data_IF_792291326863
#
_entry.id   IF_792291326863
#
_cell.length_a   1.000
_cell.length_b   1.000
_cell.length_c   1.000
_cell.angle_alpha   90.00
_cell.angle_beta   90.00
_cell.angle_gamma   90.00
#
_symmetry.space_group_name_H-M   'P 1'
#
loop_
_entity.id
_entity.type
_entity.pdbx_description
1 polymer ?
#
# COMPACT_ATOMS: atom_id res chain seq x y z
N UNK A 1 -6.93 -9.82 41.57
CA UNK A 1 -5.63 -10.84 41.15
C UNK A 1 -5.87 -10.52 39.39
N UNK A 2 -5.10 -9.99 37.98
CA UNK A 2 -5.09 -10.26 36.97
C UNK A 2 -5.38 -11.18 36.44
N UNK A 3 -6.51 -11.27 36.05
CA UNK A 3 -7.18 -12.94 35.43
C UNK A 3 -6.14 -13.28 33.83
N UNK A 4 -5.08 -14.18 33.87
CA UNK A 4 -4.20 -14.58 33.06
C UNK A 4 -4.29 -15.61 32.15
N UNK A 5 -4.34 -15.50 30.71
CA UNK A 5 -4.36 -16.63 30.01
C UNK A 5 -2.71 -17.39 30.08
N UNK A 6 -2.95 -18.58 30.94
CA UNK A 6 -1.58 -18.73 30.37
C UNK A 6 -0.72 -19.52 28.94
N UNK A 7 0.12 -20.01 28.69
CA UNK A 7 0.34 -20.25 27.33
C UNK A 7 0.29 -21.90 27.26
N UNK A 8 -0.63 -21.39 25.87
CA UNK A 8 -2.05 -23.03 25.72
C UNK A 8 -0.88 -23.87 24.72
N UNK A 9 0.15 -23.26 23.76
CA UNK A 9 1.22 -24.05 22.82
C UNK A 9 2.42 -23.97 23.06
N UNK A 10 3.16 -23.68 23.96
CA UNK A 10 4.56 -23.48 24.34
C UNK A 10 4.69 -25.03 24.60
N UNK A 11 6.53 -25.41 23.80
CA UNK A 11 6.85 -26.76 23.73
C UNK A 11 5.92 -27.91 22.33
N UNK A 12 5.41 -27.22 21.96
CA UNK A 12 4.36 -27.91 20.44
C UNK A 12 4.66 -27.12 19.88
N UNK A 13 4.21 -25.35 19.60
CA UNK A 13 4.55 -24.69 18.38
C UNK A 13 5.59 -24.04 18.24
N UNK A 14 6.17 -23.67 19.51
CA UNK A 14 7.72 -22.75 20.01
C UNK A 14 7.98 -23.87 21.06
N UNK A 15 9.54 -23.33 21.59
CA UNK A 15 10.24 -23.53 22.50
C UNK A 15 9.24 -23.27 23.42
N UNK A 16 9.22 -24.42 24.83
CA UNK A 16 8.46 -23.83 26.03
C UNK A 16 9.48 -22.57 26.95
N UNK A 17 11.29 -23.25 26.86
CA UNK A 17 12.21 -22.88 27.56
C UNK A 17 12.50 -21.18 27.15
N UNK A 18 12.56 -20.40 27.96
CA UNK A 18 12.67 -18.90 27.86
C UNK A 18 13.72 -18.66 26.91
N UNK A 19 14.97 -19.06 27.29
CA UNK A 19 16.25 -18.68 26.48
C UNK A 19 16.26 -19.43 24.74
N UNK A 20 15.42 -20.82 25.04
CA UNK A 20 15.62 -21.22 24.14
C UNK A 20 14.60 -20.04 22.71
N UNK A 21 13.24 -20.25 23.34
CA UNK A 21 12.38 -19.27 22.53
C UNK A 21 12.89 -18.16 21.94
N UNK A 22 13.64 -17.33 22.91
CA UNK A 22 14.25 -16.25 22.37
C UNK A 22 15.79 -16.17 21.58
N UNK A 23 16.36 -17.62 21.52
CA UNK A 23 17.04 -17.80 20.48
C UNK A 23 16.41 -18.11 19.02
N UNK A 24 15.14 -18.62 18.75
CA UNK A 24 14.71 -19.22 17.42
C UNK A 24 13.96 -18.19 16.97
N UNK A 25 13.31 -17.09 17.99
CA UNK A 25 12.94 -15.84 17.11
C UNK A 25 13.83 -15.27 16.75
N UNK A 26 15.17 -15.19 17.39
CA UNK A 26 16.35 -14.23 17.00
C UNK A 26 17.16 -14.53 15.66
N UNK A 27 16.83 -16.19 15.52
CA UNK A 27 17.19 -16.71 14.24
C UNK A 27 16.46 -16.43 13.27
N UNK A 28 14.96 -16.54 13.44
CA UNK A 28 13.88 -15.89 12.27
C UNK A 28 14.37 -14.73 11.94
N UNK A 29 14.25 -13.80 12.97
CA UNK A 29 14.38 -12.14 12.73
C UNK A 29 15.90 -11.98 11.49
N UNK A 30 16.63 -12.78 12.01
CA UNK A 30 17.93 -12.63 11.31
C UNK A 30 18.36 -13.01 10.15
N UNK A 31 17.32 -13.81 9.92
CA UNK A 31 17.03 -14.48 8.24
C UNK A 31 16.16 -13.22 7.48
N UNK A 32 15.62 -12.61 7.91
CA UNK A 32 15.14 -11.68 7.04
C UNK A 32 15.75 -10.80 6.45
N UNK A 33 15.26 -10.37 5.20
CA UNK A 33 15.75 -9.42 4.21
C UNK A 33 16.12 -8.20 4.99
N UNK A 34 17.13 -7.20 4.67
CA UNK A 34 17.28 -5.98 5.25
C UNK A 34 16.90 -4.93 4.33
N UNK A 35 15.50 -4.54 4.83
CA UNK A 35 14.34 -3.36 3.94
C UNK A 35 14.83 -1.75 5.01
N UNK A 36 15.07 -0.93 4.09
CA UNK A 36 15.27 0.67 4.53
C UNK A 36 13.60 0.36 5.14
N UNK A 37 13.85 1.53 6.09
CA UNK A 37 12.15 1.59 7.15
C UNK A 37 11.86 2.99 6.08
N UNK A 38 10.42 2.69 6.10
CA UNK A 38 9.78 3.48 5.67
C UNK A 38 9.26 4.61 5.95
N UNK A 39 8.00 5.21 5.60
CA UNK A 39 8.33 6.65 6.59
C UNK A 39 7.35 6.84 7.18
N UNK A 40 6.48 5.50 7.30
CA UNK A 40 5.48 4.85 8.65
C UNK A 40 5.55 3.84 8.99
N UNK A 41 5.09 3.20 9.68
CA UNK A 41 4.86 2.23 10.29
C UNK A 41 3.60 1.43 9.19
N UNK A 42 3.83 -0.25 9.14
CA UNK A 42 2.83 -1.45 8.04
C UNK A 42 1.71 -0.37 8.99
N UNK A 43 0.59 -0.90 8.89
CA UNK A 43 -0.91 -0.64 9.36
C UNK A 43 -1.41 -2.05 9.72
N UNK A 44 -1.30 -2.80 8.42
CA UNK A 44 -1.70 -4.43 8.38
C UNK A 44 -0.73 -5.54 8.27
N UNK A 45 -0.67 -6.37 8.74
CA UNK A 45 0.01 -7.47 8.44
C UNK A 45 -1.15 -8.74 8.64
N UNK A 46 -0.88 -9.70 7.32
CA UNK A 46 -1.41 -10.83 7.23
C UNK A 46 0.07 -11.93 7.77
N UNK A 47 -0.07 -12.46 8.43
CA UNK A 47 1.09 -13.27 9.11
C UNK A 47 0.52 -14.85 9.13
N UNK A 48 0.79 -16.47 8.77
CA UNK A 48 0.82 -17.20 9.35
C UNK A 48 0.91 -17.94 10.23
N UNK A 49 0.72 -18.89 11.09
CA UNK A 49 0.59 -19.22 12.48
C UNK A 49 0.62 -20.89 12.75
N UNK A 50 1.37 -21.81 12.25
CA UNK A 50 1.77 -22.92 12.10
C UNK A 50 2.81 -22.84 13.00
N UNK A 51 3.59 -24.04 13.42
CA UNK A 51 4.73 -23.87 14.39
C UNK A 51 5.63 -23.11 13.47
N UNK A 52 6.65 -22.73 14.49
CA UNK A 52 8.20 -22.03 14.12
C UNK A 52 8.62 -22.34 13.27
N UNK A 53 9.03 -24.30 13.46
CA UNK A 53 10.15 -24.97 12.52
C UNK A 53 9.05 -25.04 11.34
N UNK A 54 7.80 -24.43 10.52
CA UNK A 54 7.25 -24.24 9.42
C UNK A 54 7.32 -22.94 8.80
N UNK A 55 6.57 -22.21 9.64
CA UNK A 55 6.25 -20.99 9.33
C UNK A 55 7.08 -19.90 10.07
N UNK A 56 7.87 -20.20 11.03
CA UNK A 56 8.77 -19.15 11.63
C UNK A 56 9.46 -18.07 10.46
N UNK A 57 9.87 -18.81 9.47
CA UNK A 57 10.96 -17.38 9.12
C UNK A 57 9.94 -16.77 7.66
N UNK A 58 8.30 -17.25 7.71
CA UNK A 58 7.67 -16.56 6.66
C UNK A 58 7.45 -14.83 7.60
N UNK A 59 6.35 -15.36 9.08
CA UNK A 59 5.63 -14.71 9.94
C UNK A 59 6.70 -13.61 10.74
N UNK A 60 8.49 -13.97 10.26
CA UNK A 60 9.49 -12.89 10.59
C UNK A 60 9.69 -12.00 9.63
N UNK A 61 9.46 -12.06 8.32
CA UNK A 61 9.44 -11.19 7.35
C UNK A 61 8.88 -10.29 7.43
N UNK A 62 7.01 -10.13 8.00
CA UNK A 62 6.41 -9.62 8.74
C UNK A 62 6.60 -8.49 9.77
N UNK A 63 7.37 -9.38 10.71
CA UNK A 63 7.29 -9.34 12.08
C UNK A 63 8.83 -8.05 12.23
N UNK A 64 9.62 -8.50 11.11
CA UNK A 64 10.88 -7.35 11.59
C UNK A 64 10.62 -6.21 10.88
N UNK A 65 9.28 -6.36 10.25
CA UNK A 65 8.87 -4.53 9.69
C UNK A 65 8.99 -3.83 10.41
N UNK A 66 8.59 -3.69 12.03
CA UNK A 66 8.21 -3.30 13.27
C UNK A 66 9.18 -2.57 13.88
N UNK A 67 10.60 -3.37 13.96
CA UNK A 67 11.86 -3.02 14.86
C UNK A 67 12.22 -1.84 14.84
N UNK A 68 11.72 -0.69 13.57
CA UNK A 68 12.02 0.57 13.54
C UNK A 68 11.02 0.92 14.48
N UNK A 69 10.03 0.65 14.35
CA UNK A 69 8.77 1.55 14.96
C UNK A 69 8.47 1.39 16.68
N UNK A 70 8.93 0.13 17.05
CA UNK A 70 9.25 0.10 18.20
C UNK A 70 8.28 1.06 19.48
N UNK A 71 8.92 2.23 19.07
CA UNK A 71 8.59 3.48 20.20
C UNK A 71 7.12 4.08 19.83
N UNK A 72 6.68 3.71 18.65
CA UNK A 72 5.66 4.37 18.07
C UNK A 72 4.45 3.11 18.45
N UNK A 73 4.63 1.61 18.17
CA UNK A 73 3.42 1.06 17.96
C UNK A 73 3.05 0.86 19.41
N UNK A 74 1.78 1.07 19.99
CA UNK A 74 1.66 1.03 21.55
C UNK A 74 0.53 0.21 21.86
N UNK A 75 -0.24 -0.73 20.92
CA UNK A 75 -1.34 -1.53 20.59
C UNK A 75 -1.41 -1.95 19.24
N UNK A 76 -1.81 -3.63 19.80
CA UNK A 76 -1.48 -4.42 18.53
C UNK A 76 -3.39 -5.26 18.63
N UNK A 77 -3.99 -4.86 17.04
CA UNK A 77 -5.07 -5.61 17.02
C UNK A 77 -4.63 -6.89 16.27
N UNK A 78 -5.27 -8.10 17.06
CA UNK A 78 -4.90 -9.31 16.15
C UNK A 78 -6.43 -10.50 16.30
N UNK A 79 -6.45 -10.56 15.02
CA UNK A 79 -7.60 -11.25 14.83
C UNK A 79 -6.92 -12.70 14.02
N UNK A 80 -7.57 -13.65 14.80
CA UNK A 80 -7.43 -15.04 14.34
C UNK A 80 -8.56 -15.85 14.25
N UNK A 81 -8.54 -17.03 13.51
CA UNK A 81 -9.48 -17.87 13.10
C UNK A 81 -10.13 -18.84 14.12
N UNK A 82 -11.40 -19.04 14.84
CA UNK A 82 -11.59 -19.93 15.87
C UNK A 82 -11.56 -21.58 15.64
N UNK A 83 -10.77 -22.13 15.59
CA UNK A 83 -10.16 -23.88 15.63
C UNK A 83 -9.92 -24.26 17.03
N UNK A 84 -11.04 -24.18 17.65
CA UNK A 84 -11.05 -24.83 18.74
C UNK A 84 -12.48 -24.75 19.47
N UNK A 85 -13.20 -23.33 19.09
CA UNK A 85 -14.60 -23.29 20.02
C UNK A 85 -15.23 -22.60 18.62
N UNK A 86 -16.72 -23.18 18.14
CA UNK A 86 -17.29 -22.72 17.20
C UNK A 86 -17.81 -21.85 17.78
N UNK A 87 -18.45 -20.38 17.28
CA UNK A 87 -18.81 -18.92 17.76
C UNK A 87 -19.15 -18.63 16.32
N UNK A 88 -20.15 -17.84 16.59
CA UNK A 88 -21.23 -16.58 16.00
C UNK A 88 -20.45 -15.10 15.93
N UNK A 89 -19.73 -14.11 15.25
CA UNK A 89 -19.08 -13.44 15.11
C UNK A 89 -17.84 -13.10 16.22
N UNK A 90 -17.69 -12.25 16.83
CA UNK A 90 -16.05 -12.32 16.97
C UNK A 90 -15.69 -12.31 18.85
N UNK A 91 -15.37 -12.67 19.31
CA UNK A 91 -14.25 -13.29 21.02
C UNK A 91 -13.83 -13.17 21.42
N UNK A 92 -13.82 -12.05 22.44
CA UNK A 92 -13.00 -11.37 23.48
C UNK A 92 -12.58 -12.28 24.37
N UNK A 93 -11.40 -11.88 25.16
CA UNK A 93 -11.15 -12.82 26.61
C UNK A 93 -11.76 -12.23 27.30
N UNK A 94 -12.15 -12.58 28.77
CA UNK A 94 -12.14 -11.95 30.14
C UNK A 94 -10.74 -12.18 30.84
N UNK A 95 -9.71 -12.84 30.88
CA UNK A 95 -8.51 -12.16 30.79
C UNK A 95 -8.01 -10.86 30.43
N UNK A 96 -6.78 -10.50 32.00
CA UNK A 96 -6.50 -9.30 31.44
C UNK A 96 -4.99 -9.24 31.12
N UNK A 97 -4.88 -10.59 30.66
CA UNK A 97 -3.50 -10.61 30.49
C UNK A 97 -3.12 -12.10 29.74
N UNK A 98 -1.94 -11.91 28.59
CA UNK A 98 -1.83 -12.75 27.93
C UNK A 98 -0.14 -13.69 28.26
N UNK A 99 -0.03 -14.79 28.68
CA UNK A 99 1.21 -15.42 29.11
C UNK A 99 1.97 -16.49 27.96
N UNK A 100 3.70 -15.74 28.01
CA UNK A 100 4.21 -16.97 27.16
C UNK A 100 5.35 -16.61 27.86
N UNK A 101 5.81 -17.94 27.28
CA UNK A 101 7.44 -17.94 27.82
C UNK A 101 8.27 -16.56 27.84
N UNK A 102 8.52 -15.65 26.95
CA UNK A 102 8.63 -14.77 27.34
C UNK A 102 8.07 -13.45 28.34
N UNK A 103 7.16 -13.89 29.08
CA UNK A 103 6.83 -13.17 29.78
C UNK A 103 5.40 -12.64 29.50
N UNK A 104 4.40 -11.61 30.33
CA UNK A 104 3.29 -11.20 29.85
C UNK A 104 2.88 -10.47 29.10
N UNK A 105 1.95 -10.18 28.40
CA UNK A 105 1.37 -9.34 27.46
C UNK A 105 0.14 -8.87 27.84
N UNK A 106 0.24 -7.55 28.51
CA UNK A 106 -1.40 -6.81 28.85
C UNK A 106 -2.11 -6.41 27.92
N UNK A 107 -3.35 -7.04 28.16
CA UNK A 107 -4.75 -6.57 26.74
C UNK A 107 -5.01 -5.28 27.37
N UNK A 108 -5.23 -4.07 26.46
CA UNK A 108 -6.13 -2.89 26.17
C UNK A 108 -7.63 -2.74 26.57
N UNK A 109 -7.32 -3.12 27.93
CA UNK A 109 -9.41 -3.33 28.18
C UNK A 109 -9.98 -1.88 28.39
N UNK A 110 -9.34 -0.63 28.00
CA UNK A 110 -10.31 0.33 27.63
C UNK A 110 -10.57 -0.04 25.89
N UNK A 111 -10.02 -0.39 25.12
CA UNK A 111 -10.19 -0.65 23.24
C UNK A 111 -11.08 -1.71 23.53
N UNK A 112 -11.15 -2.74 24.65
CA UNK A 112 -11.71 -4.23 24.37
C UNK A 112 -13.57 -3.42 25.17
N UNK A 113 -13.38 -2.79 25.80
CA UNK A 113 -14.64 -1.95 26.58
C UNK A 113 -15.19 -1.31 25.27
N UNK A 114 -14.60 -0.48 24.12
CA UNK A 114 -15.09 0.42 23.55
C UNK A 114 -15.73 -0.97 22.34
N UNK A 115 -15.82 -1.87 22.74
CA UNK A 115 -16.78 -2.77 21.63
C UNK A 115 -17.68 -3.19 21.60
N UNK A 116 -18.05 -2.89 23.10
CA UNK A 116 -18.79 -3.62 23.93
C UNK A 116 -20.56 -3.32 23.60
N UNK A 117 -20.93 -2.15 22.55
CA UNK A 117 -21.87 -2.08 22.19
C UNK A 117 -22.14 -2.78 20.73
N UNK A 118 -21.48 -3.49 19.98
CA UNK A 118 -21.22 -4.56 18.79
C UNK A 118 -22.03 -5.49 19.20
N UNK A 119 -23.16 -5.76 17.88
CA UNK A 119 -24.19 -7.10 18.43
C UNK A 119 -22.79 -8.33 18.19
N UNK A 120 -22.08 -8.14 16.85
CA UNK A 120 -21.38 -9.19 16.83
C UNK A 120 -19.78 -9.60 17.91
N UNK A 121 -20.04 -8.66 18.91
CA UNK A 121 -18.72 -9.13 20.08
C UNK A 121 -19.24 -9.40 21.03
N UNK A 122 -18.66 -10.52 21.46
CA UNK A 122 -18.58 -11.75 22.55
C UNK A 122 -17.68 -12.04 23.21
N UNK A 123 -17.71 -12.09 25.06
CA UNK A 123 -16.66 -12.35 25.74
C UNK A 123 -16.77 -13.60 26.03
N UNK A 124 -15.55 -14.52 25.86
CA UNK A 124 -15.38 -16.12 25.78
C UNK A 124 -13.86 -16.32 25.98
N UNK A 125 -13.50 -16.89 27.20
CA UNK A 125 -12.31 -17.34 27.61
C UNK A 125 -12.60 -18.70 27.18
N UNK A 126 -13.87 -19.69 26.71
CA UNK A 126 -13.14 -20.70 26.38
C UNK A 126 -12.68 -20.48 24.33
N UNK A 127 -13.12 -19.49 23.83
CA UNK A 127 -12.71 -19.58 22.61
C UNK A 127 -11.23 -19.05 22.57
N UNK A 128 -10.58 -18.53 23.75
CA UNK A 128 -9.25 -18.18 23.66
C UNK A 128 -8.31 -19.08 24.42
N UNK A 129 -8.65 -20.06 25.30
CA UNK A 129 -7.99 -20.93 26.34
C UNK A 129 -6.89 -21.98 25.39
N UNK A 130 -7.58 -22.41 24.71
CA UNK A 130 -6.78 -23.39 23.90
C UNK A 130 -6.37 -22.71 22.39
N UNK A 131 -6.66 -21.54 21.72
CA UNK A 131 -6.55 -21.13 20.49
C UNK A 131 -5.11 -20.73 20.27
N UNK A 132 -4.21 -20.64 19.32
CA UNK A 132 -3.08 -21.03 19.25
C UNK A 132 -2.96 -19.87 17.93
N UNK A 133 -3.28 -19.21 17.04
CA UNK A 133 -3.26 -18.58 16.12
C UNK A 133 -2.97 -17.41 16.94
N UNK A 134 -3.40 -16.65 18.12
CA UNK A 134 -3.47 -15.50 18.68
C UNK A 134 -1.58 -15.86 19.40
N UNK A 135 -1.43 -16.54 20.27
CA UNK A 135 -0.48 -17.25 20.66
C UNK A 135 0.72 -16.99 20.30
N UNK A 136 1.20 -17.33 19.25
CA UNK A 136 2.14 -17.75 18.37
C UNK A 136 2.56 -16.60 17.79
N UNK A 137 2.02 -15.58 17.60
CA UNK A 137 2.66 -14.11 17.29
C UNK A 137 3.56 -13.43 18.49
N UNK A 138 2.71 -13.46 19.61
CA UNK A 138 3.18 -13.07 20.73
C UNK A 138 4.86 -13.04 20.76
N UNK A 139 5.36 -13.99 20.79
CA UNK A 139 7.05 -13.98 20.60
C UNK A 139 7.68 -13.29 20.09
N UNK A 140 6.99 -13.14 19.11
CA UNK A 140 7.88 -12.18 17.68
C UNK A 140 7.51 -10.90 18.04
N UNK A 141 6.47 -10.45 18.64
CA UNK A 141 5.87 -8.77 19.07
C UNK A 141 6.57 -9.01 20.28
N UNK A 142 6.30 -9.61 21.58
CA UNK A 142 7.75 -9.06 22.47
C UNK A 142 8.87 -8.85 21.92
N UNK A 143 9.39 -9.85 21.45
CA UNK A 143 11.04 -9.05 21.07
C UNK A 143 11.30 -8.05 20.42
N UNK A 144 10.41 -7.96 19.36
CA UNK A 144 10.51 -6.68 18.34
C UNK A 144 10.26 -5.30 18.81
N UNK A 145 9.13 -5.38 19.61
CA UNK A 145 8.11 -4.52 20.25
C UNK A 145 8.46 -4.11 21.45
N UNK A 146 8.90 -4.89 22.55
CA UNK A 146 9.05 -4.98 23.82
C UNK A 146 8.37 -5.04 24.35
N UNK A 147 7.69 -4.26 25.61
CA UNK A 147 7.19 -4.24 26.76
C UNK A 147 6.15 -3.24 26.73
N UNK A 148 6.36 -2.44 25.54
CA UNK A 148 5.95 -1.03 25.09
C UNK A 148 4.30 -0.75 24.54
N UNK A 149 3.54 -2.15 24.50
CA UNK A 149 2.42 -2.30 23.85
C UNK A 149 1.58 -2.96 24.11
N UNK A 150 0.01 -2.84 24.42
CA UNK A 150 -1.41 -3.89 24.86
C UNK A 150 -1.43 -3.95 23.67
N UNK A 151 -1.95 -5.05 23.79
CA UNK A 151 -2.56 -6.67 22.99
C UNK A 151 -4.50 -6.43 23.05
N UNK A 152 -5.01 -6.32 21.93
CA UNK A 152 -6.43 -6.78 21.92
C UNK A 152 -7.16 -7.52 20.88
N UNK A 153 -6.79 -9.17 21.49
CA UNK A 153 -7.05 -10.26 21.12
C UNK A 153 -8.41 -10.68 20.50
N UNK A 154 -8.88 -10.87 19.29
CA UNK A 154 -10.04 -11.45 18.60
C UNK A 154 -9.95 -12.54 18.17
N UNK A 155 -10.62 -13.41 18.54
CA UNK A 155 -10.96 -14.88 17.73
C UNK A 155 -11.92 -14.51 16.59
N UNK A 156 -12.14 -14.94 15.97
CA UNK A 156 -13.33 -14.85 14.58
C UNK A 156 -13.75 -16.33 14.58
N UNK A 157 -15.13 -16.17 14.62
CA UNK A 157 -16.03 -17.40 13.72
C UNK A 157 -16.51 -17.43 12.83
N UNK A 158 -17.58 -17.77 12.35
CA UNK A 158 -18.85 -17.32 11.30
C UNK A 158 -19.26 -16.10 11.61
N UNK A 159 -18.30 -15.24 11.09
CA UNK A 159 -18.82 -13.72 10.95
C UNK A 159 -18.82 -12.55 9.52
N UNK A 160 -19.85 -12.02 9.01
CA UNK A 160 -19.66 -11.50 8.02
C UNK A 160 -18.54 -10.66 7.53
N UNK A 161 -18.00 -10.38 6.55
CA UNK A 161 -17.16 -9.39 5.82
C UNK A 161 -17.47 -7.86 7.05
N UNK A 162 -18.63 -7.32 6.93
CA UNK A 162 -19.26 -6.22 7.44
C UNK A 162 -18.89 -6.28 8.87
N UNK A 163 -19.28 -7.36 9.29
CA UNK A 163 -19.26 -7.84 11.26
C UNK A 163 -17.93 -7.53 11.52
N UNK A 164 -16.91 -7.90 10.91
CA UNK A 164 -15.40 -7.51 11.20
C UNK A 164 -15.01 -6.41 10.79
N UNK A 165 -15.41 -5.87 9.53
CA UNK A 165 -15.07 -4.42 9.33
C UNK A 165 -15.24 -3.28 10.21
N UNK A 166 -16.86 -3.53 10.73
CA UNK A 166 -16.72 -2.59 11.97
C UNK A 166 -16.15 -2.64 13.42
N UNK A 167 -15.72 -4.06 13.27
CA UNK A 167 -14.60 -3.85 15.00
C UNK A 167 -13.04 -3.06 14.66
N UNK A 168 -12.82 -3.55 13.24
CA UNK A 168 -11.80 -3.46 12.92
C UNK A 168 -11.61 -1.83 12.93
N UNK A 169 -12.85 -1.03 12.53
CA UNK A 169 -12.80 0.13 12.28
C UNK A 169 -12.61 0.93 13.51
N UNK A 170 -13.51 0.25 14.45
CA UNK A 170 -13.64 1.29 15.71
C UNK A 170 -12.51 1.09 16.33
N UNK A 171 -11.39 -0.05 16.28
CA UNK A 171 -10.32 -0.29 16.39
C UNK A 171 -9.09 0.28 16.08
N UNK A 172 -9.25 0.86 14.72
CA UNK A 172 -8.63 1.38 13.45
C UNK A 172 -7.38 2.17 13.73
N UNK A 173 -7.30 3.22 14.69
CA UNK A 173 -6.55 3.90 15.44
C UNK A 173 -5.90 5.18 14.27
N UNK A 174 -4.46 5.76 14.80
CA UNK A 174 -3.05 6.10 13.94
C UNK A 174 -2.39 5.34 14.19
N UNK A 175 -0.66 5.68 13.48
CA UNK A 175 0.77 4.81 13.39
C UNK A 175 0.59 4.07 15.21
N UNK A 176 -0.03 4.57 15.77
CA UNK A 176 0.21 3.87 17.41
C UNK A 176 -0.55 2.54 17.33
N UNK A 177 -1.58 2.22 16.13
CA UNK A 177 -1.94 0.52 16.54
C UNK A 177 -1.64 0.00 15.07
N UNK A 178 -1.24 -1.15 15.47
CA UNK A 178 -1.18 -1.85 14.29
C UNK A 178 -2.04 -3.00 14.30
N UNK A 179 -2.72 -3.47 12.97
CA UNK A 179 -3.59 -4.67 12.73
C UNK A 179 -2.82 -6.16 12.28
N UNK A 180 -3.33 -7.00 12.95
CA UNK A 180 -2.63 -8.54 12.32
C UNK A 180 -3.84 -9.19 12.31
N UNK A 181 -3.78 -9.88 10.76
CA UNK A 181 -4.37 -11.31 10.42
C UNK A 181 -3.86 -12.22 10.59
N UNK A 182 -3.80 -13.14 11.65
CA UNK A 182 -3.22 -14.27 11.56
C UNK A 182 -3.78 -15.51 10.90
N UNK A 183 -3.39 -16.06 9.64
CA UNK A 183 -4.02 -17.00 8.79
C UNK A 183 -3.08 -17.60 7.83
N UNK A 184 -2.96 -19.14 8.08
CA UNK A 184 -2.63 -19.80 7.24
C UNK A 184 -2.78 -20.02 5.91
N UNK A 185 -2.57 -20.13 4.67
CA UNK A 185 -3.51 -20.49 3.00
C UNK A 185 -4.11 -21.79 3.18
N UNK A 186 -3.49 -22.38 1.89
CA UNK A 186 -3.89 -23.68 1.84
C UNK A 186 -3.96 -25.07 2.88
N UNK A 187 -4.08 -26.21 2.90
CA UNK A 187 -3.99 -26.86 3.70
C UNK A 187 -4.22 -28.39 3.28
N UNK A 188 -3.10 -28.79 3.78
CA UNK A 188 -3.40 -30.96 3.42
C UNK A 188 -3.36 -31.07 1.81
N UNK A 189 -3.12 -29.75 0.68
CA UNK A 189 -2.70 -30.79 -0.41
C UNK A 189 -1.25 -30.51 -0.84
N UNK A 190 -0.60 -31.75 -2.35
CA UNK A 190 0.43 -31.76 -2.50
C UNK A 190 1.36 -30.51 -3.29
N UNK A 191 2.30 -30.48 -2.67
CA UNK A 191 3.11 -28.90 -3.10
C UNK A 191 2.37 -28.51 -4.05
N UNK A 192 2.54 -28.57 -5.34
CA UNK A 192 2.57 -27.93 -6.39
C UNK A 192 1.00 -27.44 -6.58
N UNK A 193 -0.13 -28.25 -5.90
CA UNK A 193 -1.36 -27.80 -6.08
C UNK A 193 -1.57 -26.85 -4.65
N UNK A 194 -0.78 -27.13 -3.48
CA UNK A 194 -1.07 -25.67 -2.43
C UNK A 194 -0.26 -24.61 -3.73
N UNK A 195 1.07 -24.68 -4.24
CA UNK A 195 2.00 -23.44 -4.67
C UNK A 195 0.31 -22.05 -5.77
N UNK A 196 0.05 -23.62 -6.48
CA UNK A 196 -0.92 -22.74 -7.39
C UNK A 196 -2.34 -22.24 -6.38
N UNK A 197 -2.28 -22.75 -5.92
CA UNK A 197 -3.55 -22.37 -4.96
C UNK A 197 -3.26 -21.33 -4.07
N UNK A 198 -1.93 -21.14 -3.57
CA UNK A 198 -1.63 -20.08 -2.60
C UNK A 198 -1.32 -19.07 -3.59
N UNK A 199 -1.10 -19.11 -4.75
CA UNK A 199 -0.28 -17.66 -5.51
C UNK A 199 -1.43 -17.20 -5.94
N UNK A 200 -2.50 -17.90 -6.26
CA UNK A 200 -3.70 -17.44 -6.76
C UNK A 200 -5.06 -16.38 -5.64
N UNK A 201 -4.95 -17.73 -4.10
CA UNK A 201 -5.13 -16.54 -2.83
C UNK A 201 -4.37 -15.60 -2.79
N UNK A 202 -3.47 -15.30 -2.97
CA UNK A 202 -1.77 -13.70 -2.59
C UNK A 202 -2.74 -12.90 -3.55
N UNK A 203 -2.51 -13.26 -4.82
CA UNK A 203 -3.35 -12.44 -6.00
C UNK A 203 -4.13 -11.94 -5.35
N UNK A 204 -5.59 -12.77 -4.83
CA UNK A 204 -6.85 -11.97 -4.40
C UNK A 204 -6.51 -11.26 -3.27
N UNK A 205 -5.70 -11.67 -2.15
CA UNK A 205 -5.49 -10.54 -1.17
C UNK A 205 -4.88 -9.35 -1.60
N UNK A 206 -3.94 -9.74 -2.21
CA UNK A 206 -3.14 -8.46 -3.04
C UNK A 206 -3.65 -7.20 -3.90
N UNK A 207 -4.96 -8.11 -4.32
CA UNK A 207 -6.25 -6.94 -4.97
C UNK A 207 -7.26 -6.79 -4.48
N UNK A 208 -7.64 -6.66 -2.54
CA UNK A 208 -8.97 -6.51 -1.88
C UNK A 208 -9.84 -7.32 -1.71
N UNK A 209 -9.78 -8.93 -2.60
CA UNK A 209 -10.66 -9.46 -2.79
C UNK A 209 -11.48 -9.75 -1.47
N UNK A 210 -12.67 -9.65 -1.28
CA UNK A 210 -13.31 -10.16 0.41
C UNK A 210 -13.92 -11.01 0.06
N UNK A 211 -14.31 -11.80 -0.78
CA UNK A 211 -15.28 -13.60 -1.07
C UNK A 211 -13.96 -14.70 -0.65
N UNK A 212 -12.83 -14.35 -0.02
CA UNK A 212 -11.93 -15.41 0.15
C UNK A 212 -12.37 -16.63 1.56
N UNK A 213 -12.42 -17.77 1.15
CA UNK A 213 -13.30 -18.61 1.68
C UNK A 213 -12.30 -19.36 2.35
N UNK A 214 -12.34 -20.45 3.81
CA UNK A 214 -11.85 -21.30 4.86
C UNK A 214 -10.97 -22.36 4.17
N UNK A 215 -10.81 -22.65 2.88
CA UNK A 215 -10.81 -23.45 1.98
C UNK A 215 -9.08 -23.33 1.28
N UNK A 216 -8.92 -21.45 0.86
CA UNK A 216 -8.19 -20.56 0.67
C UNK A 216 -7.17 -20.36 1.91
N UNK A 217 -7.97 -19.91 3.01
CA UNK A 217 -7.01 -19.40 4.17
C UNK A 217 -7.69 -19.73 5.39
N UNK A 218 -7.39 -20.06 6.58
CA UNK A 218 -7.95 -20.24 7.86
C UNK A 218 -8.88 -19.05 8.32
N UNK A 219 -8.10 -18.25 7.99
CA UNK A 219 -8.57 -16.62 8.59
C UNK A 219 -9.11 -15.72 7.98
N UNK A 220 -9.78 -16.16 6.55
CA UNK A 220 -10.66 -15.77 5.22
C UNK A 220 -11.97 -14.68 6.23
N UNK A 221 -12.51 -14.96 7.40
CA UNK A 221 -13.44 -14.28 7.49
C UNK A 221 -12.72 -13.15 8.19
N UNK A 222 -11.82 -13.27 9.04
CA UNK A 222 -11.36 -11.91 9.35
C UNK A 222 -10.34 -10.95 8.13
N UNK A 223 -10.17 -12.11 6.95
CA UNK A 223 -9.58 -11.12 6.45
C UNK A 223 -10.18 -10.24 5.52
N UNK A 224 -11.39 -10.82 4.89
CA UNK A 224 -12.16 -10.28 4.56
C UNK A 224 -13.37 -9.19 4.55
N UNK A 225 -13.16 -9.12 6.09
CA UNK A 225 -13.21 -7.53 6.64
C UNK A 225 -12.68 -6.59 6.95
N UNK A 226 -11.42 -7.52 7.26
CA UNK A 226 -9.93 -5.78 7.26
C UNK A 226 -9.44 -5.81 6.03
N UNK A 227 -9.33 -6.54 4.93
CA UNK A 227 -8.99 -5.84 3.37
C UNK A 227 -10.06 -4.93 2.99
N UNK A 228 -11.45 -4.97 3.45
CA UNK A 228 -12.52 -3.76 3.05
C UNK A 228 -11.96 -2.61 3.73
N UNK A 229 -11.62 -2.60 5.02
CA UNK A 229 -10.90 -1.41 5.69
C UNK A 229 -9.58 -0.85 4.54
N UNK A 230 -8.81 -1.91 4.99
CA UNK A 230 -7.62 -1.74 4.65
C UNK A 230 -7.59 -0.94 2.84
N UNK A 231 -8.54 -1.64 1.72
CA UNK A 231 -9.10 -0.60 0.70
C UNK A 231 -9.63 0.76 0.91
N UNK A 232 -10.52 0.81 1.81
CA UNK A 232 -11.07 2.29 2.21
C UNK A 232 -10.07 3.35 2.76
N UNK A 233 -8.84 2.80 3.38
CA UNK A 233 -7.90 3.42 3.59
C UNK A 233 -6.48 3.67 2.61
N UNK A 234 -6.96 3.06 1.40
CA UNK A 234 -6.15 3.28 0.65
C UNK A 234 -4.53 2.29 1.01
N UNK A 235 -4.80 1.53 1.71
CA UNK A 235 -3.39 0.99 2.09
C UNK A 235 -2.31 0.28 0.43
N UNK A 236 -1.38 -0.17 0.56
CA UNK A 236 -0.60 -0.22 -0.35
C UNK A 236 -0.65 -2.13 -0.04
N UNK A 237 -0.90 -3.02 -0.54
CA UNK A 237 -0.16 -4.26 -0.08
C UNK A 237 1.36 -4.69 -0.58
N UNK A 238 1.84 -5.49 0.00
CA UNK A 238 2.79 -5.82 -0.31
C UNK A 238 3.37 -7.28 0.17
N UNK A 239 3.43 -8.20 -0.69
CA UNK A 239 3.71 -9.34 -0.45
C UNK A 239 5.46 -9.73 -0.01
N UNK A 240 5.26 -10.16 1.20
CA UNK A 240 6.36 -9.96 1.81
C UNK A 240 7.79 -11.34 1.90
N UNK A 241 6.67 -12.36 1.74
CA UNK A 241 7.44 -13.81 1.42
C UNK A 241 5.96 -15.25 1.61
N UNK A 242 6.34 -16.34 0.71
CA UNK A 242 5.24 -16.75 0.36
C UNK A 242 5.99 -18.32 0.42
N UNK A 243 5.86 -19.11 1.17
CA UNK A 243 6.30 -20.67 1.06
C UNK A 243 5.06 -21.64 1.70
N UNK A 244 5.88 -23.24 1.95
CA UNK A 244 5.01 -24.56 2.41
C UNK A 244 5.46 -24.81 3.46
N UNK A 245 4.84 -25.65 4.05
CA UNK A 245 5.19 -27.01 4.89
C UNK A 245 6.86 -27.59 4.83
N UNK A 246 6.55 -27.38 3.53
CA UNK A 246 7.37 -28.22 2.58
C UNK A 246 9.32 -27.83 2.38
N UNK A 247 9.01 -26.66 2.82
CA UNK A 247 10.30 -25.87 2.53
C UNK A 247 10.78 -25.94 4.11
N UNK A 248 10.51 -26.94 5.11
CA UNK A 248 10.59 -27.00 6.54
C UNK A 248 11.71 -28.27 6.31
N UNK A 249 12.70 -28.90 6.76
CA UNK A 249 13.28 -29.99 7.22
C UNK A 249 12.28 -30.86 7.72
N UNK A 250 11.44 -31.02 8.08
CA UNK A 250 10.11 -31.71 8.88
C UNK A 250 9.16 -31.64 7.89
N UNK A 251 9.06 -31.57 6.53
CA UNK A 251 8.31 -31.00 5.83
C UNK A 251 7.66 -32.09 4.52
N UNK A 252 5.80 -32.36 4.78
CA UNK A 252 6.20 -33.61 3.52
C UNK A 252 5.20 -32.92 2.45
N UNK A 253 6.38 -33.06 1.34
CA UNK A 253 5.75 -32.68 0.07
C UNK A 253 4.83 -33.33 -0.74
N UNK A 254 4.21 -33.97 -0.14
CA UNK A 254 2.64 -35.00 -0.59
C UNK A 254 1.14 -33.99 0.47
N UNK A 255 1.08 -33.34 1.26
CA UNK A 255 0.75 -33.03 2.36
C UNK A 255 1.06 -31.62 3.20
N UNK A 256 0.99 -30.65 2.34
CA UNK A 256 1.69 -29.25 2.97
C UNK A 256 0.39 -28.09 3.28
N UNK A 257 1.13 -27.10 4.22
CA UNK A 257 -0.18 -25.91 4.28
C UNK A 257 0.93 -25.12 3.75
N UNK A 258 0.18 -23.94 3.45
CA UNK A 258 0.48 -22.92 2.58
C UNK A 258 1.05 -21.67 3.55
N UNK A 259 1.70 -20.59 3.69
CA UNK A 259 2.10 -19.15 4.28
C UNK A 259 2.38 -18.31 3.23
N UNK A 260 1.69 -17.24 3.34
CA UNK A 260 1.95 -15.78 3.56
C UNK A 260 2.84 -15.09 4.55
N UNK A 261 3.63 -14.11 4.03
CA UNK A 261 3.71 -12.53 4.95
C UNK A 261 3.32 -11.55 3.88
N UNK A 262 2.29 -10.53 4.15
CA UNK A 262 1.78 -9.69 3.66
C UNK A 262 1.35 -8.02 4.36
N UNK A 263 2.05 -7.14 4.09
CA UNK A 263 1.92 -5.83 4.80
C UNK A 263 1.11 -5.54 3.78
N UNK A 264 0.30 -4.68 4.52
CA UNK A 264 -0.38 -3.09 3.94
C UNK A 264 -0.10 -2.21 4.70
N UNK A 265 0.93 -0.95 3.88
CA UNK A 265 1.17 -0.15 4.38
C UNK A 265 0.71 1.59 3.82
N UNK A 266 0.27 2.44 5.02
CA UNK A 266 -0.18 3.78 4.26
C UNK A 266 1.10 3.80 3.21
N UNK A 267 0.29 4.61 2.24
CA UNK A 267 0.61 5.13 1.14
C UNK A 267 1.53 6.19 1.44
N UNK A 268 2.29 6.45 1.43
CA UNK A 268 3.50 7.73 1.97
C UNK A 268 2.81 9.17 2.00
N UNK A 269 2.91 9.80 2.86
CA UNK A 269 2.47 11.09 2.46
C UNK A 269 3.15 11.73 1.46
N UNK A 270 3.77 11.10 0.43
CA UNK A 270 4.63 11.53 -0.92
C UNK A 270 3.59 11.16 -2.03
N UNK A 271 2.87 10.01 -1.79
CA UNK A 271 2.30 9.58 -2.82
C UNK A 271 1.02 9.73 -2.55
N UNK A 272 0.23 10.23 -1.42
CA UNK A 272 -1.33 11.05 -1.38
C UNK A 272 -1.12 12.30 -1.90
N UNK A 273 -2.00 12.07 -3.31
CA UNK A 273 -2.51 12.81 -4.22
C UNK A 273 -2.72 14.39 -3.80
N UNK A 274 -3.28 14.35 -2.26
CA UNK A 274 -4.47 15.07 -1.17
C UNK A 274 -2.97 16.00 -0.84
N UNK A 275 -1.95 15.30 -1.05
CA UNK A 275 -0.96 16.34 -0.20
C UNK A 275 0.11 16.55 -1.03
N UNK A 276 0.47 15.80 -2.26
CA UNK A 276 1.51 16.35 -3.12
C UNK A 276 0.95 17.41 -4.42
N UNK A 277 -0.02 17.27 -4.88
CA UNK A 277 -1.04 18.69 -5.30
C UNK A 277 -1.16 19.39 -4.68
N UNK A 278 -1.66 19.89 -3.53
CA UNK A 278 -1.09 21.41 -3.01
C UNK A 278 0.36 21.56 -2.69
N UNK A 279 0.94 20.73 -2.28
CA UNK A 279 2.60 21.17 -2.23
C UNK A 279 3.24 21.66 -3.47
N UNK A 280 2.57 20.63 -4.72
CA UNK A 280 3.10 21.43 -6.11
C UNK A 280 2.45 22.81 -6.23
N UNK A 281 1.57 23.05 -6.33
CA UNK A 281 0.42 24.02 -6.65
C UNK A 281 1.85 25.85 -5.76
N UNK A 282 1.37 24.93 -4.54
CA UNK A 282 2.75 26.45 -3.50
C UNK A 282 3.96 26.64 -4.28
N UNK A 283 4.31 25.64 -4.48
CA UNK A 283 5.98 25.62 -4.76
C UNK A 283 5.96 26.10 -6.58
N UNK A 284 4.86 26.19 -7.40
CA UNK A 284 4.56 26.94 -8.38
C UNK A 284 4.33 28.58 -8.10
N UNK A 285 3.43 28.57 -7.26
CA UNK A 285 3.05 30.01 -7.00
C UNK A 285 4.32 30.66 -5.72
N UNK A 286 4.89 29.97 -5.36
CA UNK A 286 6.14 30.60 -4.41
C UNK A 286 6.98 31.05 -5.85
N UNK A 287 7.53 30.53 -6.67
CA UNK A 287 8.77 30.54 -7.66
C UNK A 287 7.95 31.47 -8.59
N UNK A 288 7.19 31.67 -9.40
CA UNK A 288 6.28 32.71 -9.96
C UNK A 288 6.61 34.21 -8.90
N UNK A 289 6.13 34.20 -8.11
CA UNK A 289 6.00 35.33 -6.49
C UNK A 289 7.34 35.79 -6.82
N UNK A 290 8.35 34.92 -6.70
CA UNK A 290 10.17 35.58 -6.01
C UNK A 290 10.36 35.74 -7.21
N UNK A 291 10.05 35.14 -8.79
CA UNK A 291 10.44 36.06 -10.27
C UNK A 291 9.89 37.19 -10.55
N UNK A 292 9.05 37.50 -9.88
CA UNK A 292 7.85 39.02 -9.94
C UNK A 292 8.89 39.78 -8.67
N UNK A 293 9.84 39.48 -7.34
CA UNK A 293 10.00 40.30 -6.78
C UNK A 293 9.23 40.17 -5.24
N UNK A 294 8.24 39.85 -5.19
CA UNK A 294 7.81 39.56 -4.13
C UNK A 294 8.37 38.30 -3.03
N UNK A 295 8.13 38.30 -1.66
CA UNK A 295 8.98 38.06 -0.73
C UNK A 295 7.98 36.76 0.00
N UNK A 296 7.32 35.92 -0.74
CA UNK A 296 6.12 34.68 -0.13
C UNK A 296 7.11 34.20 0.75
N UNK A 297 6.33 33.59 1.90
CA UNK A 297 7.28 32.33 2.96
C UNK A 297 6.96 31.03 2.02
N UNK A 298 8.43 30.98 2.96
CA UNK A 298 8.87 29.65 1.63
C UNK A 298 7.98 28.24 1.99
N UNK A 299 7.93 27.63 0.96
CA UNK A 299 7.11 26.23 0.62
C UNK A 299 7.95 25.32 1.39
N UNK A 300 7.87 24.56 1.95
CA UNK A 300 8.31 23.40 2.79
C UNK A 300 8.61 22.51 1.75
N UNK A 301 9.79 21.75 1.17
CA UNK A 301 9.76 20.45 0.30
C UNK A 301 9.49 19.13 1.23
N UNK A 302 8.90 18.69 0.29
CA UNK A 302 8.15 17.49 0.11
C UNK A 302 9.42 16.22 0.11
N UNK A 303 9.41 15.18 0.56
CA UNK A 303 10.69 14.19 0.33
C UNK A 303 10.53 13.72 -1.28
N UNK A 304 9.31 14.18 -1.70
CA UNK A 304 8.91 13.55 -3.47
C UNK A 304 9.43 14.79 -4.37
N UNK A 305 9.88 15.86 -3.82
CA UNK A 305 10.49 17.08 -4.88
C UNK A 305 11.87 16.41 -5.17
N UNK A 306 12.66 15.72 -4.15
CA UNK A 306 13.66 14.90 -4.35
C UNK A 306 13.83 13.71 -5.27
N UNK A 307 12.72 13.67 -5.54
CA UNK A 307 12.18 12.08 -6.48
C UNK A 307 12.82 12.69 -8.29
N UNK A 308 13.52 12.16 -9.41
CA UNK A 308 12.91 12.29 -10.67
C UNK A 308 11.33 12.64 -11.28
N UNK A 309 10.75 13.75 -11.76
CA UNK A 309 9.71 14.02 -11.78
C UNK A 309 9.69 14.75 -13.36
N UNK A 310 8.32 15.03 -13.75
CA UNK A 310 8.18 15.41 -14.70
C UNK A 310 6.81 16.48 -14.77
N UNK A 311 6.94 17.67 -15.13
CA UNK A 311 5.22 18.19 -14.57
C UNK A 311 5.23 19.39 -16.00
N UNK A 312 3.81 19.65 -16.27
CA UNK A 312 3.50 21.11 -17.20
C UNK A 312 2.35 21.98 -16.42
N UNK A 313 3.34 23.02 -15.70
CA UNK A 313 2.42 23.90 -15.52
C UNK A 313 1.58 24.82 -16.12
N UNK A 314 0.12 25.04 -15.74
CA UNK A 314 -0.55 25.75 -17.00
C UNK A 314 -1.03 27.10 -15.84
N UNK A 315 -0.45 28.26 -17.06
CA UNK A 315 -1.34 29.37 -16.22
C UNK A 315 -2.43 30.30 -16.98
N UNK A 316 -3.72 30.58 -16.20
CA UNK A 316 -4.87 31.14 -16.46
C UNK A 316 -5.08 32.46 -15.86
N UNK A 317 -5.62 33.49 -16.84
CA UNK A 317 -6.08 34.70 -16.63
C UNK A 317 -7.37 34.47 -15.36
N UNK A 318 -7.53 35.63 -14.55
CA UNK A 318 -8.99 36.02 -13.77
C UNK A 318 -10.36 35.57 -14.73
N UNK A 319 -10.20 35.09 -16.20
CA UNK A 319 -11.27 35.28 -16.59
C UNK A 319 -11.16 33.89 -17.35
N UNK A 320 -9.93 33.09 -16.74
CA UNK A 320 -10.12 31.39 -17.22
C UNK A 320 -9.32 31.41 -18.80
N UNK A 321 -8.88 32.39 -19.19
CA UNK A 321 -7.96 32.27 -20.64
C UNK A 321 -7.08 32.29 -20.53
N UNK A 322 -5.68 31.09 -21.08
CA UNK A 322 -4.73 30.45 -21.30
C UNK A 322 -3.92 31.54 -21.19
N UNK A 323 -3.07 32.07 -20.10
CA UNK A 323 -1.90 33.16 -19.99
C UNK A 323 -0.30 32.47 -19.99
N UNK A 324 -0.44 30.95 -19.95
CA UNK A 324 0.94 30.43 -20.06
C UNK A 324 0.99 29.21 -20.11
N UNK A 325 1.92 28.06 -20.46
CA UNK A 325 1.76 26.87 -20.43
C UNK A 325 3.04 26.06 -20.93
N UNK A 326 3.66 25.85 -19.87
CA UNK A 326 5.34 24.75 -20.11
C UNK A 326 5.76 23.55 -19.51
N UNK A 327 6.16 22.80 -19.97
CA UNK A 327 6.70 21.43 -18.96
C UNK A 327 7.06 21.02 -20.15
N UNK A 328 7.70 19.43 -18.89
CA UNK A 328 8.85 18.63 -19.65
C UNK A 328 8.11 17.12 -19.44
N UNK A 329 8.41 16.37 -20.89
CA UNK A 329 7.68 14.84 -21.05
C UNK A 329 8.68 13.87 -20.19
N UNK A 330 9.98 14.11 -19.56
CA UNK A 330 10.86 12.81 -19.31
C UNK A 330 11.52 13.32 -17.53
N UNK A 331 11.62 13.04 -17.01
CA UNK A 331 11.73 12.90 -15.71
C UNK A 331 13.01 13.38 -15.43
N UNK A 332 13.84 13.84 -15.47
CA UNK A 332 15.69 14.10 -15.79
C UNK A 332 16.02 14.92 -14.80
N UNK A 333 15.05 15.67 -13.62
CA UNK A 333 15.61 16.50 -12.54
C UNK A 333 14.34 16.07 -11.53
N UNK A 334 15.32 16.67 -10.41
CA UNK A 334 13.88 16.35 -8.98
C UNK A 334 12.83 17.38 -9.31
N UNK A 335 11.66 16.62 -9.00
CA UNK A 335 10.03 17.31 -9.00
C UNK A 335 9.66 19.21 -8.63
N UNK A 336 10.76 18.70 -7.47
CA UNK A 336 10.13 20.22 -6.66
C UNK A 336 11.36 21.40 -7.73
N UNK A 337 12.76 20.91 -8.44
CA UNK A 337 13.23 21.73 -9.53
C UNK A 337 12.49 21.99 -10.59
N UNK A 338 11.77 20.62 -11.33
CA UNK A 338 11.00 20.69 -12.32
C UNK A 338 9.78 21.56 -12.35
N UNK A 339 8.98 21.83 -11.59
CA UNK A 339 7.76 22.40 -11.09
C UNK A 339 8.02 24.04 -11.27
N UNK A 340 9.14 24.09 -10.05
CA UNK A 340 9.15 25.74 -10.23
C UNK A 340 9.97 26.12 -11.23
N UNK A 341 10.90 25.49 -11.90
CA UNK A 341 11.16 26.01 -13.30
C UNK A 341 10.61 26.29 -14.47
N UNK A 342 9.64 25.07 -14.08
CA UNK A 342 8.13 25.25 -15.33
C UNK A 342 6.96 26.21 -15.18
N UNK A 343 6.82 27.08 -13.89
CA UNK A 343 6.23 27.76 -13.60
C UNK A 343 6.76 28.94 -13.70
N UNK A 344 8.26 29.41 -13.77
CA UNK A 344 8.78 30.41 -14.03
C UNK A 344 8.94 30.90 -15.53
N UNK A 345 9.15 29.45 -16.34
CA UNK A 345 8.75 29.22 -17.68
C UNK A 345 8.11 29.64 -18.25
N UNK A 346 6.64 29.04 -18.09
CA UNK A 346 5.08 29.51 -18.18
C UNK A 346 4.75 30.90 -17.40
N UNK A 347 5.43 31.06 -16.62
CA UNK A 347 4.82 32.86 -16.51
C UNK A 347 5.72 34.21 -17.17
N UNK A 348 6.97 33.36 -17.96
CA UNK A 348 8.29 34.70 -18.17
C UNK A 348 8.81 34.21 -20.05
N UNK A 349 8.69 32.81 -20.26
CA UNK A 349 9.64 32.26 -21.23
C UNK A 349 8.54 31.57 -22.68
N UNK A 350 7.39 31.24 -21.63
CA UNK A 350 6.34 30.93 -23.10
C UNK A 350 6.08 31.96 -23.83
N UNK A 351 6.77 31.99 -25.47
CA UNK A 351 6.94 33.07 -26.58
C UNK A 351 5.43 33.16 -26.94
N UNK A 352 4.53 32.41 -26.54
CA UNK A 352 3.12 33.10 -26.93
C UNK A 352 3.07 34.02 -26.58
N UNK A 353 3.15 34.45 -24.96
CA UNK A 353 2.69 35.58 -24.33
C UNK A 353 3.94 36.59 -23.46
N UNK A 354 3.33 37.84 -23.30
CA UNK A 354 4.74 38.62 -22.74
C UNK A 354 4.71 38.03 -21.59
N UNK A 355 5.52 38.39 -20.68
CA UNK A 355 6.02 38.13 -19.33
C UNK A 355 5.02 38.36 -18.51
N UNK A 356 4.40 37.71 -17.67
CA UNK A 356 3.74 38.24 -16.19
C UNK A 356 3.92 39.43 -15.70
N UNK A 357 2.89 40.35 -15.27
CA UNK A 357 3.22 41.65 -14.45
C UNK A 357 2.92 41.33 -13.32
N UNK A 358 3.33 41.91 -12.19
CA UNK A 358 2.61 42.19 -11.02
C UNK A 358 1.32 42.38 -10.79
N UNK A 359 0.66 43.38 -11.70
CA UNK A 359 -0.65 43.85 -11.82
C UNK A 359 -1.76 42.22 -12.28
N UNK A 360 -1.46 41.53 -12.65
CA UNK A 360 -2.03 39.90 -13.12
C UNK A 360 -1.87 39.28 -12.31
N UNK A 361 -1.08 39.15 -11.08
CA UNK A 361 -0.69 38.02 -10.24
C UNK A 361 -1.98 37.75 -9.10
N UNK A 362 -2.57 39.08 -8.96
CA UNK A 362 -3.82 38.10 -7.85
C UNK A 362 -4.67 37.57 -8.34
N UNK A 363 -4.90 38.25 -9.70
CA UNK A 363 -6.30 36.95 -10.73
C UNK A 363 -5.58 35.51 -11.04
N UNK A 364 -4.23 35.42 -10.88
CA UNK A 364 -3.76 34.55 -11.75
C UNK A 364 -3.82 33.18 -11.22
N UNK A 365 -4.93 32.25 -11.79
CA UNK A 365 -4.87 30.52 -11.40
C UNK A 365 -3.65 29.82 -12.24
N UNK A 366 -3.30 28.78 -11.20
CA UNK A 366 -2.33 27.96 -11.35
C UNK A 366 -2.78 26.56 -11.08
N UNK A 367 -2.70 25.88 -12.49
CA UNK A 367 -2.49 24.29 -12.91
C UNK A 367 -1.50 23.58 -12.98
N UNK A 368 -1.47 22.36 -12.04
CA UNK A 368 -0.22 21.56 -12.15
C UNK A 368 -0.35 20.49 -12.37
N UNK A 369 0.26 19.30 -13.95
CA UNK A 369 -0.05 18.26 -14.24
C UNK A 369 1.26 17.55 -14.01
N UNK A 370 0.71 16.66 -12.80
CA UNK A 370 1.75 15.44 -13.09
C UNK A 370 2.15 14.31 -13.92
N UNK A 371 3.25 14.13 -14.51
CA UNK A 371 3.14 12.88 -15.49
C UNK A 371 3.60 11.80 -14.29
N UNK A 372 2.90 10.59 -14.46
CA UNK A 372 3.36 8.90 -14.40
C UNK A 372 4.16 8.48 -15.21
N UNK A 373 5.38 7.71 -15.18
CA UNK A 373 5.68 7.03 -15.70
C UNK A 373 5.20 7.07 -17.22
N UNK A 374 6.23 6.88 -17.97
CA UNK A 374 6.01 6.45 -19.45
C UNK A 374 6.03 4.73 -19.58
N UNK A 375 4.99 3.64 -19.53
CA UNK A 375 4.92 2.57 -20.33
C UNK A 375 5.24 2.37 -21.36
N UNK A 376 5.39 1.36 -21.94
CA UNK A 376 6.04 0.93 -23.58
C UNK A 376 4.72 0.46 -23.84
N UNK A 377 3.66 0.32 -25.14
CA UNK A 377 2.76 -0.32 -25.19
C UNK A 377 3.54 -1.30 -26.20
N UNK A 378 3.18 -2.88 -25.94
CA UNK A 378 3.76 -3.77 -27.12
C UNK A 378 2.56 -3.40 -28.03
N UNK A 379 3.03 -3.49 -29.38
CA UNK A 379 2.42 -3.50 -30.70
C UNK A 379 3.75 -3.87 -31.49
N UNK A 380 3.07 -4.78 -32.61
CA UNK A 380 4.00 -4.99 -33.69
C UNK A 380 3.47 -4.21 -35.13
N UNK A 381 2.17 -3.80 -34.83
CA UNK A 381 1.39 -3.29 -36.12
C UNK A 381 0.22 -1.99 -35.73
N UNK A 382 0.64 -0.99 -36.16
CA UNK A 382 -0.97 0.14 -35.82
C UNK A 382 -1.98 -0.60 -35.61
N UNK A 383 -2.30 -1.63 -35.70
CA UNK A 383 -3.78 -1.90 -35.36
C UNK A 383 -3.58 -2.56 -33.85
N UNK A 384 -2.43 -3.14 -33.40
CA UNK A 384 -2.08 -3.68 -32.00
C UNK A 384 -2.32 -2.40 -31.18
N UNK A 385 -1.59 -1.07 -31.98
CA UNK A 385 -1.81 -0.13 -30.90
C UNK A 385 -2.78 0.61 -30.69
N UNK A 386 -3.25 0.82 -31.45
CA UNK A 386 -4.71 1.39 -31.87
C UNK A 386 -5.61 0.69 -30.41
N UNK A 387 -5.62 -0.59 -31.16
CA UNK A 387 -6.74 -1.61 -30.02
C UNK A 387 -5.92 -1.49 -28.12
N UNK A 388 -4.66 -0.77 -28.02
CA UNK A 388 -4.13 -0.88 -26.62
C UNK A 388 -4.34 0.87 -25.80
N UNK A 389 -4.59 1.51 -27.19
CA UNK A 389 -4.51 3.27 -26.67
C UNK A 389 -5.93 3.01 -25.74
N UNK A 390 -6.42 3.99 -24.53
CA UNK A 390 -7.52 4.31 -23.89
C UNK A 390 -8.00 6.01 -24.01
N UNK A 391 -8.70 5.94 -24.65
CA UNK A 391 -9.32 7.45 -25.42
C UNK A 391 -9.74 8.15 -23.85
N UNK A 392 -9.30 9.38 -23.23
CA UNK A 392 -9.71 10.06 -22.54
C UNK A 392 -8.61 9.75 -21.32
N UNK A 393 -7.89 8.52 -21.27
CA UNK A 393 -6.84 8.14 -20.12
C UNK A 393 -6.01 8.46 -20.43
N UNK A 394 -5.05 8.25 -21.71
CA UNK A 394 -3.71 7.34 -21.89
C UNK A 394 -3.54 9.13 -22.20
N UNK A 395 -1.90 10.06 -21.89
CA UNK A 395 -0.92 10.78 -22.38
C UNK A 395 -0.45 9.82 -23.79
N UNK A 396 0.10 10.16 -25.02
CA UNK A 396 0.61 9.11 -25.55
C UNK A 396 2.26 10.15 -25.93
N UNK A 397 3.20 8.86 -26.02
CA UNK A 397 4.73 9.48 -26.98
C UNK A 397 4.59 8.32 -27.99
N UNK A 398 4.95 9.23 -29.14
CA UNK A 398 5.17 8.00 -29.98
C UNK A 398 7.07 8.51 -30.67
N UNK A 399 8.14 7.58 -30.87
CA UNK A 399 9.25 8.23 -30.75
C UNK A 399 9.66 7.08 -31.72
N UNK A 400 10.62 7.74 -32.84
CA UNK A 400 10.87 6.84 -33.87
C UNK A 400 12.02 7.62 -34.58
N UNK A 401 13.02 6.89 -34.42
CA UNK A 401 14.56 7.75 -34.59
C UNK A 401 14.70 9.34 -34.42
N UNK A 402 15.10 10.19 -35.07
CA UNK A 402 15.15 11.43 -34.83
C UNK A 402 13.62 12.15 -34.33
N UNK A 403 12.12 11.51 -34.58
CA UNK A 403 11.03 11.58 -34.80
C UNK A 403 10.72 11.41 -33.59
N UNK A 404 9.74 12.68 -32.59
CA UNK A 404 9.32 12.20 -31.78
C UNK A 404 7.93 13.35 -31.25
N UNK A 405 7.07 12.66 -30.97
CA UNK A 405 5.69 13.65 -30.19
C UNK A 405 5.10 13.31 -29.48
N UNK A 406 4.65 14.04 -28.61
CA UNK A 406 3.07 13.54 -27.83
C UNK A 406 2.40 14.47 -27.47
N UNK A 407 1.40 13.59 -27.21
CA UNK A 407 -0.18 14.03 -26.69
C UNK A 407 -0.35 13.96 -25.21
N UNK A 408 -1.23 14.82 -24.94
CA UNK A 408 -1.62 14.76 -23.17
C UNK A 408 -2.68 14.39 -23.20
N UNK A 409 -3.68 13.81 -22.10
CA UNK A 409 -5.17 12.84 -22.38
C UNK A 409 -6.30 14.30 -22.89
N UNK A 410 -5.60 15.28 -22.33
CA UNK A 410 -6.70 16.14 -22.79
C UNK A 410 -6.92 16.66 -24.49
N UNK A 411 -6.10 15.86 -25.04
CA UNK A 411 -6.32 15.89 -26.50
C UNK A 411 -7.27 14.88 -27.08
N UNK A 412 -7.73 13.84 -26.24
CA UNK A 412 -8.56 13.10 -26.75
C UNK A 412 -10.11 13.90 -26.45
N UNK A 413 -10.30 15.22 -25.63
CA UNK A 413 -11.47 15.87 -25.73
C UNK A 413 -12.06 16.57 -26.95
N UNK A 414 -10.44 16.64 -28.14
CA UNK A 414 -11.05 17.05 -29.87
C UNK A 414 -10.82 15.97 -30.65
N UNK A 415 -10.18 14.85 -29.99
CA UNK A 415 -9.51 13.95 -30.82
C UNK A 415 -10.11 12.18 -30.39
N UNK A 416 -11.24 12.20 -30.31
CA UNK A 416 -11.72 11.12 -29.40
C UNK A 416 -11.48 9.44 -30.01
N UNK A 417 -11.54 9.56 -31.46
CA UNK A 417 -10.83 8.83 -32.33
C UNK A 417 -9.83 8.12 -32.31
N UNK A 418 -9.33 6.96 -32.01
CA UNK A 418 -8.25 6.66 -31.55
C UNK A 418 -7.14 6.85 -33.10
N UNK A 419 -7.55 6.35 -33.98
CA UNK A 419 -7.01 6.70 -35.37
C UNK A 419 -6.90 8.10 -35.79
N UNK A 420 -7.77 9.01 -35.32
CA UNK A 420 -7.70 10.41 -35.58
C UNK A 420 -6.56 10.61 -34.80
N UNK A 421 -6.37 10.36 -33.51
CA UNK A 421 -5.70 10.75 -32.71
C UNK A 421 -4.08 10.48 -32.60
N UNK A 422 -3.86 9.33 -33.19
CA UNK A 422 -2.47 8.62 -33.90
C UNK A 422 -2.57 9.43 -34.68
N UNK A 423 -3.10 9.42 -35.96
CA UNK A 423 -2.59 10.46 -36.74
C UNK A 423 -2.43 11.67 -36.68
N UNK A 424 -2.77 12.28 -35.92
CA UNK A 424 -2.22 13.69 -35.85
C UNK A 424 -1.26 13.66 -35.01
N UNK A 425 -0.64 12.11 -33.83
CA UNK A 425 0.20 12.42 -32.94
C UNK A 425 1.44 12.25 -34.24
N UNK A 426 1.36 11.52 -34.98
CA UNK A 426 2.46 11.13 -36.42
C UNK A 426 2.72 12.57 -37.18
N UNK A 427 1.62 13.54 -37.44
CA UNK A 427 2.00 14.39 -38.45
C UNK A 427 2.47 15.35 -37.26
N UNK A 428 2.47 15.90 -35.82
CA UNK A 428 3.03 16.40 -34.91
C UNK A 428 4.35 15.97 -34.80
N UNK A 429 4.46 14.72 -34.99
CA UNK A 429 6.20 14.10 -34.63
C UNK A 429 6.86 14.48 -35.89
N UNK A 430 6.36 15.19 -37.46
CA UNK A 430 6.66 15.13 -38.75
C UNK A 430 6.69 14.17 -39.90
N UNK A 431 5.76 13.04 -39.36
CA UNK A 431 5.45 11.59 -40.21
C UNK A 431 4.19 11.82 -40.44
N UNK A 432 4.33 11.28 -41.91
CA UNK A 432 2.71 10.84 -42.66
C UNK A 432 1.85 10.37 -41.73
N UNK A 433 0.63 11.01 -42.08
CA UNK A 433 -0.53 10.27 -41.11
C UNK A 433 -0.62 8.46 -40.94
N UNK A 434 -0.21 8.13 -42.29
CA UNK A 434 -0.65 6.78 -42.37
C UNK A 434 0.90 6.08 -42.27
N UNK A 435 1.80 6.51 -41.68
CA UNK A 435 3.02 6.35 -41.68
C UNK A 435 3.14 5.36 -39.96
N UNK A 436 3.95 3.99 -40.77
CA UNK A 436 4.21 3.00 -39.88
C UNK A 436 5.05 2.18 -40.21
N UNK A 437 6.20 1.83 -39.58
CA UNK A 437 7.44 1.15 -40.06
C UNK A 437 8.15 0.28 -38.67
N UNK A 438 8.53 -0.71 -38.88
CA UNK A 438 9.38 -1.89 -37.79
C UNK A 438 10.33 -0.55 -36.76
N UNK A 439 10.34 -0.66 -35.35
CA UNK A 439 10.79 0.11 -34.88
C UNK A 439 9.97 1.69 -34.77
N UNK A 440 8.86 2.01 -35.04
CA UNK A 440 8.11 3.09 -34.03
C UNK A 440 7.90 2.23 -32.66
N UNK A 441 8.08 2.74 -31.77
CA UNK A 441 7.70 2.97 -30.09
C UNK A 441 6.32 3.90 -29.96
N UNK A 442 5.16 3.65 -29.28
CA UNK A 442 4.20 3.67 -28.43
C UNK A 442 4.40 3.95 -27.05
N UNK A 443 4.39 4.78 -26.13
CA UNK A 443 4.55 4.62 -24.70
C UNK A 443 3.04 6.02 -23.99
N UNK A 444 2.21 4.83 -23.32
CA UNK A 444 1.59 5.68 -22.78
C UNK A 444 2.26 6.62 -21.42
N UNK A 445 1.50 7.19 -20.35
CA UNK A 445 1.30 7.58 -19.31
C UNK A 445 0.09 8.23 -18.44
N UNK A 446 -0.05 8.26 -17.45
CA UNK A 446 -1.19 9.04 -16.85
C UNK A 446 -0.55 10.73 -16.47
N UNK A 447 -1.90 11.27 -16.73
CA UNK A 447 -1.69 12.59 -15.89
C UNK A 447 -2.80 13.04 -15.14
N UNK A 448 -1.74 13.18 -13.79
CA UNK A 448 -2.94 13.71 -12.83
C UNK A 448 -3.02 15.31 -12.64
N UNK A 449 -4.07 16.13 -12.48
CA UNK A 449 -4.21 17.15 -12.46
C UNK A 449 -4.49 17.70 -11.02
N UNK A 450 -3.81 18.92 -10.56
CA UNK A 450 -3.89 20.11 -9.68
C UNK A 450 -4.52 21.24 -10.00
N UNK A 451 -5.33 21.87 -9.07
CA UNK A 451 -5.82 23.38 -9.52
C UNK A 451 -6.26 24.22 -8.44
N UNK A 452 -6.05 25.07 -8.65
CA UNK A 452 -6.21 25.86 -7.52
C UNK A 452 -7.71 26.77 -7.48
#
# INVERSE_FOLDING_TARGET
MAATRPAAVAGMFYPAEPAALRRSVARHLAQTRAEPPRARPPKLLVLPHAGYVYSGDCAAQGMALLGPWRERIRRVVLLAPAHRVPLHGLALPAETVFETPLGTVPLDLAAMDDLRDLPQVLHSSAAHAHEHAIEVQLPFLQTVLGDGFTLVPLVVGHATPDDVAAVVRRLWGGDETLVIVSSDLSHYLSEAAAQARDHATVERILHFDQALDGDEACGAAALNGTLQIARAERLEPRLLAQCTSADSPEGDRRRVVGYAAIAFEPVAPQDDPATLGPALLAAAREAIAKALGLDPAPVRDLPDFEQPGATFVTLRSADGRLRGCVGRLEAVRPLGADVRSNAVAAAFHDGRFAPLTLAEWPGLQIEVSLLGPAVEIPAHDEAEALAALRPGIDGVILDWRDSRATFLPQVWEELPDPTAFLRALKHKAGLPPDFWAPGVKLSRYSVEKFEE
#
